data_IF_031604823012
#
_entry.id   IF_031604823012
#
_cell.length_a   1.000
_cell.length_b   1.000
_cell.length_c   1.000
_cell.angle_alpha   90.00
_cell.angle_beta   90.00
_cell.angle_gamma   90.00
#
_symmetry.space_group_name_H-M   'P 1'
#
loop_
_entity.id
_entity.type
_entity.pdbx_description
1 polymer ?
#
# COMPACT_ATOMS: atom_id res chain seq x y z
N UNK A 1 -22.38 -19.04 10.34
CA UNK A 1 -21.46 -18.98 9.06
C UNK A 1 -19.86 -19.20 9.64
N UNK A 2 -19.10 -19.77 8.77
CA UNK A 2 -17.87 -19.90 9.35
C UNK A 2 -16.94 -18.54 9.18
N UNK A 3 -15.97 -18.81 10.20
CA UNK A 3 -14.97 -17.41 10.31
C UNK A 3 -14.50 -16.99 8.84
N UNK A 4 -13.77 -17.81 8.57
CA UNK A 4 -13.24 -17.92 7.20
C UNK A 4 -14.21 -17.49 5.94
N UNK A 5 -15.53 -17.73 5.71
CA UNK A 5 -16.27 -17.06 5.12
C UNK A 5 -16.61 -15.49 5.54
N UNK A 6 -16.56 -14.92 6.57
CA UNK A 6 -16.73 -13.51 6.72
C UNK A 6 -15.80 -13.01 6.46
N UNK A 7 -14.52 -13.21 7.00
CA UNK A 7 -13.16 -12.65 6.56
C UNK A 7 -13.05 -12.32 5.20
N UNK A 8 -13.43 -13.69 4.46
CA UNK A 8 -13.33 -13.16 3.25
C UNK A 8 -13.94 -12.66 2.19
N UNK A 9 -15.82 -12.36 3.23
CA UNK A 9 -16.22 -11.24 2.36
C UNK A 9 -16.34 -10.07 2.60
N UNK A 10 -15.37 -9.51 3.81
CA UNK A 10 -15.08 -8.53 4.28
C UNK A 10 -13.76 -7.98 2.70
N UNK A 11 -13.09 -8.85 2.93
CA UNK A 11 -12.11 -8.82 1.83
C UNK A 11 -12.42 -8.35 0.44
N UNK A 12 -13.33 -9.17 0.16
CA UNK A 12 -14.04 -9.05 -1.24
C UNK A 12 -14.62 -7.72 -1.29
N UNK A 13 -15.09 -7.37 0.12
CA UNK A 13 -16.03 -5.95 0.14
C UNK A 13 -15.14 -4.34 0.03
N UNK A 14 -14.07 -4.92 0.93
CA UNK A 14 -12.89 -3.65 0.56
C UNK A 14 -12.22 -3.71 -0.21
N UNK A 15 -11.87 -4.92 -1.34
CA UNK A 15 -11.18 -5.02 -2.55
C UNK A 15 -12.16 -3.77 -3.53
N UNK A 16 -13.70 -4.48 -3.37
CA UNK A 16 -14.16 -4.00 -4.81
C UNK A 16 -14.63 -2.16 -4.11
N UNK A 17 -14.86 -1.64 -2.83
CA UNK A 17 -15.02 -0.46 -2.44
C UNK A 17 -13.57 0.24 -3.14
N UNK A 18 -12.17 -0.04 -2.64
CA UNK A 18 -10.86 0.39 -3.34
C UNK A 18 -11.25 0.23 -4.99
N UNK A 19 -11.35 -0.23 -5.67
CA UNK A 19 -11.43 -0.51 -6.92
C UNK A 19 -12.50 0.55 -7.42
N UNK A 20 -13.39 0.91 -7.09
CA UNK A 20 -14.85 1.76 -7.29
C UNK A 20 -14.17 3.11 -6.91
N UNK A 21 -13.58 3.35 -5.88
CA UNK A 21 -12.97 4.52 -5.33
C UNK A 21 -12.14 5.19 -6.07
N UNK A 22 -11.00 4.28 -6.46
CA UNK A 22 -9.61 4.35 -6.77
C UNK A 22 -8.69 5.27 -6.31
N UNK A 23 -9.13 6.27 -4.74
CA UNK A 23 -8.92 7.65 -4.68
C UNK A 23 -7.27 7.17 -3.56
N UNK A 24 -7.58 6.10 -3.01
CA UNK A 24 -6.54 5.43 -2.00
C UNK A 24 -5.44 4.86 -2.53
N UNK A 25 -5.79 3.88 -3.69
CA UNK A 25 -4.60 3.51 -4.32
C UNK A 25 -3.59 4.22 -5.34
N UNK A 26 -4.46 5.73 -5.62
CA UNK A 26 -4.05 6.21 -6.60
C UNK A 26 -3.24 6.54 -5.99
N UNK A 27 -3.36 7.76 -5.36
CA UNK A 27 -2.79 8.72 -4.14
C UNK A 27 -1.47 7.86 -3.32
N UNK A 28 -1.42 6.75 -2.92
CA UNK A 28 -0.65 5.93 -2.61
C UNK A 28 0.30 5.80 -4.01
N UNK A 29 0.19 5.50 -4.86
CA UNK A 29 1.34 5.31 -6.22
C UNK A 29 1.53 6.69 -6.37
N UNK A 30 1.20 7.69 -6.09
CA UNK A 30 1.19 8.89 -7.38
C UNK A 30 2.45 9.15 -5.51
N UNK A 31 2.06 9.04 -4.82
CA UNK A 31 2.97 9.52 -3.60
C UNK A 31 4.60 8.49 -3.56
N UNK A 32 3.87 7.79 -4.24
CA UNK A 32 5.88 6.44 -3.88
C UNK A 32 6.52 6.83 -5.80
N UNK A 33 5.61 7.47 -6.44
CA UNK A 33 6.16 7.90 -7.67
C UNK A 33 7.16 9.52 -7.36
N UNK A 34 6.20 10.44 -6.66
CA UNK A 34 7.06 11.27 -6.31
C UNK A 34 8.37 11.16 -5.17
N UNK A 35 8.23 10.44 -4.34
CA UNK A 35 9.66 10.04 -3.77
C UNK A 35 11.11 9.50 -4.42
N UNK A 36 10.25 8.24 -5.60
CA UNK A 36 10.89 8.01 -6.72
C UNK A 36 11.80 8.70 -7.19
N UNK A 37 10.90 9.70 -7.73
CA UNK A 37 11.22 11.23 -8.81
C UNK A 37 12.58 11.89 -8.14
N UNK A 38 12.21 11.96 -6.75
CA UNK A 38 13.04 13.39 -6.18
C UNK A 38 14.03 12.80 -5.65
N UNK A 39 14.43 11.16 -5.11
CA UNK A 39 15.46 10.93 -4.90
C UNK A 39 16.40 10.66 -6.38
N UNK A 40 15.78 9.98 -7.41
CA UNK A 40 16.11 10.26 -8.41
C UNK A 40 17.29 11.59 -8.71
N UNK A 41 16.68 12.57 -8.65
CA UNK A 41 17.21 13.44 -8.85
C UNK A 41 18.29 14.21 -7.77
N UNK A 42 18.05 13.57 -6.66
CA UNK A 42 18.89 14.07 -5.76
C UNK A 42 20.34 12.93 -5.65
N UNK A 43 20.26 12.16 -6.34
CA UNK A 43 21.25 10.93 -6.51
C UNK A 43 22.33 11.71 -7.93
N UNK A 44 21.36 11.99 -9.08
CA UNK A 44 22.33 12.71 -10.07
C UNK A 44 23.01 13.64 -9.72
N UNK A 45 22.50 14.37 -9.09
CA UNK A 45 22.99 15.76 -8.85
C UNK A 45 24.48 15.95 -7.66
N UNK A 46 24.36 14.50 -7.21
CA UNK A 46 25.74 14.41 -6.24
C UNK A 46 26.60 12.52 -6.64
N UNK A 47 26.29 12.88 -7.83
CA UNK A 47 26.91 10.58 -8.46
C UNK A 47 26.86 10.03 -7.13
N UNK A 48 25.90 10.15 -6.72
CA UNK A 48 25.59 8.59 -6.01
C UNK A 48 25.66 7.52 -6.48
N UNK A 49 26.31 6.40 -5.81
CA UNK A 49 25.65 4.99 -6.37
C UNK A 49 24.20 4.32 -6.08
N UNK A 50 23.60 4.42 -6.86
CA UNK A 50 22.41 4.15 -6.33
C UNK A 50 22.57 2.50 -5.90
N UNK A 51 23.51 1.55 -5.59
CA UNK A 51 23.53 0.60 -5.55
C UNK A 51 23.73 0.18 -3.89
N UNK A 52 24.56 1.63 -3.74
CA UNK A 52 24.51 2.02 -2.07
C UNK A 52 23.07 2.22 -1.25
N UNK A 53 22.81 3.39 -1.89
CA UNK A 53 21.66 4.19 -1.46
C UNK A 53 19.78 3.66 -1.68
N UNK A 54 20.01 2.87 -2.80
CA UNK A 54 18.55 2.68 -3.79
C UNK A 54 17.89 2.14 -2.57
N UNK A 55 18.20 1.00 -2.25
CA UNK A 55 17.33 0.36 -0.97
C UNK A 55 16.72 1.13 -0.26
N UNK A 56 18.01 1.94 0.19
CA UNK A 56 16.98 3.17 1.59
C UNK A 56 16.34 3.85 0.90
N UNK A 57 15.97 4.50 -0.07
CA UNK A 57 15.01 4.99 -1.17
C UNK A 57 13.71 4.04 -1.28
N UNK A 58 13.84 2.96 -1.51
CA UNK A 58 12.35 2.03 -1.65
C UNK A 58 12.12 1.48 0.06
N UNK A 59 12.95 2.18 0.80
CA UNK A 59 11.98 1.61 2.21
C UNK A 59 11.36 2.80 2.76
N UNK A 60 12.20 3.74 2.67
CA UNK A 60 11.14 5.28 2.53
C UNK A 60 9.79 5.24 1.83
N UNK A 61 10.33 5.28 0.40
CA UNK A 61 8.77 5.38 -0.55
C UNK A 61 7.41 4.45 0.05
N UNK A 62 8.21 3.13 0.00
CA UNK A 62 7.16 1.44 1.24
C UNK A 62 6.18 2.34 2.44
N UNK A 63 7.42 2.40 3.14
CA UNK A 63 7.02 2.78 4.93
C UNK A 63 5.96 3.93 4.47
N UNK A 64 6.24 5.24 3.88
CA UNK A 64 5.35 6.52 3.78
C UNK A 64 4.49 6.29 3.19
N UNK A 65 4.40 5.73 2.06
CA UNK A 65 3.06 4.91 1.00
C UNK A 65 2.16 4.52 2.02
N UNK A 66 2.59 3.15 2.99
CA UNK A 66 1.81 2.63 3.91
C UNK A 66 1.34 3.36 4.66
N UNK A 67 2.22 4.19 5.46
CA UNK A 67 1.07 5.01 6.28
C UNK A 67 0.34 6.34 5.83
N UNK A 68 0.76 6.49 4.51
CA UNK A 68 -0.55 7.31 4.02
C UNK A 68 -2.14 6.79 3.62
N UNK A 69 -1.67 5.52 3.02
CA UNK A 69 -2.92 4.67 2.57
C UNK A 69 -3.73 3.96 3.45
N UNK A 70 -2.91 3.21 4.64
CA UNK A 70 -3.29 3.29 6.33
C UNK A 70 -4.18 4.33 6.81
N UNK A 71 -3.89 5.65 7.07
CA UNK A 71 -4.45 6.45 7.38
C UNK A 71 -5.56 6.92 6.31
N UNK A 72 -5.71 7.06 5.19
CA UNK A 72 -6.91 7.47 4.58
C UNK A 72 -7.47 6.31 4.13
N UNK A 73 -7.38 5.01 4.20
CA UNK A 73 -8.09 4.01 4.50
C UNK A 73 -9.30 4.10 5.69
N UNK A 74 -8.47 4.38 6.88
CA UNK A 74 -9.15 4.41 8.44
C UNK A 74 -10.40 5.31 8.10
N UNK A 75 -9.64 6.81 7.42
CA UNK A 75 -10.39 7.83 7.49
C UNK A 75 -11.80 7.80 6.43
N UNK A 76 -11.69 7.23 5.24
CA UNK A 76 -12.57 6.86 4.22
C UNK A 76 -13.69 5.74 4.94
N UNK A 77 -13.44 4.83 6.13
CA UNK A 77 -14.66 4.69 6.96
C UNK A 77 -15.06 4.92 8.05
N UNK A 78 -14.29 5.93 8.75
CA UNK A 78 -14.69 6.88 9.83
C UNK A 78 -15.84 7.70 9.28
N UNK A 79 -15.31 8.20 7.68
CA UNK A 79 -16.23 8.99 7.21
C UNK A 79 -17.59 8.43 6.57
N UNK A 80 -17.53 7.46 6.20
CA UNK A 80 -18.64 6.74 6.05
C UNK A 80 -20.00 5.91 6.96
N UNK A 81 -19.17 6.29 7.99
CA UNK A 81 -19.94 5.06 9.67
C UNK A 81 -19.76 4.01 9.63
N UNK A 82 -19.00 3.44 8.31
CA UNK A 82 -18.99 1.57 8.37
C UNK A 82 -18.63 1.14 9.36
N UNK A 83 -17.56 1.66 10.04
CA UNK A 83 -17.16 1.03 11.40
C UNK A 83 -18.21 0.62 12.58
N UNK A 84 -19.17 2.17 12.58
CA UNK A 84 -20.43 1.98 13.33
C UNK A 84 -21.02 1.06 12.74
N UNK A 85 -21.44 0.88 11.68
CA UNK A 85 -22.78 -0.19 11.20
C UNK A 85 -22.19 -1.52 11.07
N UNK A 86 -20.89 -1.57 11.06
CA UNK A 86 -20.11 -3.30 11.45
C UNK A 86 -20.36 -3.69 12.65
N UNK A 87 -19.94 -2.59 13.91
CA UNK A 87 -19.68 -2.90 15.13
C UNK A 87 -21.65 -3.38 15.44
N UNK A 88 -22.54 -2.82 14.69
CA UNK A 88 -23.71 -3.35 15.24
C UNK A 88 -24.31 -4.92 14.30
N UNK A 89 -23.40 -5.86 13.65
CA UNK A 89 -23.51 -6.67 13.27
C UNK A 89 -23.07 -7.84 14.04
N UNK A 90 -23.78 -9.09 13.77
CA UNK A 90 -23.69 -9.61 14.68
C UNK A 90 -22.25 -11.05 14.20
N UNK A 91 -21.24 -10.32 14.23
CA UNK A 91 -19.39 -10.80 13.61
C UNK A 91 -19.12 -10.44 14.47
N UNK A 92 -17.96 -11.79 14.64
CA UNK A 92 -16.75 -11.55 15.80
C UNK A 92 -15.98 -10.60 15.56
N UNK A 93 -15.78 -9.75 16.58
CA UNK A 93 -14.52 -8.72 15.84
C UNK A 93 -13.23 -9.26 15.59
N UNK A 94 -12.96 -10.57 16.11
CA UNK A 94 -11.41 -10.94 15.46
C UNK A 94 -11.48 -11.26 14.01
N UNK A 95 -12.90 -11.81 13.39
CA UNK A 95 -13.37 -11.56 12.09
C UNK A 95 -12.68 -10.56 11.35
N UNK A 96 -13.62 -9.55 11.94
CA UNK A 96 -14.07 -7.55 11.48
C UNK A 96 -11.74 -7.49 11.75
N UNK A 97 -11.22 -7.29 12.44
CA UNK A 97 -10.01 -7.14 12.81
C UNK A 97 -8.92 -7.91 11.60
N UNK A 98 -9.15 -9.08 11.21
CA UNK A 98 -8.40 -9.96 10.53
C UNK A 98 -8.81 -9.40 8.87
N UNK A 99 -9.73 -9.38 8.68
CA UNK A 99 -10.07 -9.32 6.91
C UNK A 99 -9.79 -7.76 6.82
N UNK A 100 -10.09 -6.92 7.55
CA UNK A 100 -9.58 -5.41 7.40
C UNK A 100 -7.67 -5.32 7.36
N UNK A 101 -7.04 -6.29 8.54
CA UNK A 101 -5.73 -5.83 8.78
C UNK A 101 -5.52 -6.93 7.26
N UNK A 102 -6.15 -7.63 6.76
CA UNK A 102 -5.17 -8.73 5.26
C UNK A 102 -5.93 -7.81 4.02
N UNK A 103 -7.15 -7.12 4.22
CA UNK A 103 -7.41 -6.03 3.04
C UNK A 103 -5.82 -5.05 3.02
N UNK A 104 -6.17 -4.29 3.84
CA UNK A 104 -4.79 -3.51 4.05
C UNK A 104 -3.54 -3.86 3.42
N UNK A 105 -3.09 -4.93 4.35
CA UNK A 105 -1.72 -5.70 3.91
C UNK A 105 -1.85 -5.58 1.75
N UNK A 106 -2.49 -6.80 1.71
CA UNK A 106 -3.17 -6.70 -0.09
C UNK A 106 -2.47 -5.68 -0.34
N UNK A 107 -3.43 -4.19 -0.16
CA UNK A 107 -3.36 -3.08 -0.98
C UNK A 107 -1.79 -2.64 -0.88
N UNK A 108 -1.02 -2.83 0.13
CA UNK A 108 0.70 -1.80 0.37
C UNK A 108 0.76 -3.09 -0.76
N UNK A 109 0.86 -4.55 -0.30
CA UNK A 109 1.78 -5.03 -1.34
C UNK A 109 1.39 -4.96 -2.68
N UNK A 110 0.09 -4.81 -3.41
CA UNK A 110 -0.07 -4.42 -4.43
C UNK A 110 0.44 -2.86 -4.91
N UNK A 111 0.54 -2.15 -3.97
CA UNK A 111 1.13 -0.63 -4.43
C UNK A 111 2.63 -1.21 -4.60
N UNK A 112 3.84 -1.67 -3.57
CA UNK A 112 4.99 -2.30 -4.11
C UNK A 112 5.00 -2.57 -4.95
N UNK A 113 4.26 -3.83 -5.57
CA UNK A 113 4.36 -4.32 -6.56
C UNK A 113 4.40 -3.35 -7.80
N UNK A 114 3.44 -2.25 -7.69
CA UNK A 114 3.55 -1.63 -9.19
C UNK A 114 5.09 -0.36 -8.71
N UNK A 115 5.12 -0.05 -7.96
CA UNK A 115 6.36 1.01 -7.39
C UNK A 115 7.89 0.18 -7.65
N UNK A 116 7.74 -0.89 -7.38
CA UNK A 116 9.30 -1.56 -7.79
C UNK A 116 9.28 -1.53 -9.36
N UNK A 117 8.31 -2.24 -10.28
CA UNK A 117 9.20 -1.81 -11.80
C UNK A 117 8.97 -0.60 -12.10
N UNK A 118 8.39 0.62 -11.28
CA UNK A 118 8.47 1.92 -11.53
C UNK A 118 10.13 2.81 -11.33
N UNK A 119 10.41 2.13 -10.32
CA UNK A 119 11.94 2.33 -9.75
C UNK A 119 12.78 1.95 -10.38
N UNK A 120 12.76 0.61 -10.66
CA UNK A 120 13.71 0.18 -12.06
C UNK A 120 13.70 0.62 -13.59
N UNK A 121 12.70 0.78 -13.71
CA UNK A 121 12.64 1.68 -15.22
C UNK A 121 13.38 2.92 -14.96
N UNK A 122 13.25 3.96 -14.05
CA UNK A 122 13.52 5.60 -13.97
C UNK A 122 14.82 5.10 -13.56
N UNK A 123 15.13 4.40 -13.17
CA UNK A 123 16.86 4.43 -12.28
C UNK A 123 17.68 3.56 -13.57
N UNK A 124 17.55 2.91 -14.50
CA UNK A 124 17.76 2.28 -15.38
C UNK A 124 18.66 0.89 -14.41
N UNK A 125 18.28 0.22 -13.62
CA UNK A 125 18.99 -0.21 -12.85
C UNK A 125 18.13 -2.10 -13.20
N UNK A 126 19.11 -2.85 -13.47
CA UNK A 126 18.98 -4.50 -13.42
C UNK A 126 18.14 -4.81 -11.89
N UNK A 127 17.10 -5.41 -11.58
CA UNK A 127 16.21 -5.76 -10.29
C UNK A 127 17.83 -6.91 -9.72
N UNK A 128 18.46 -7.29 -9.99
CA UNK A 128 19.37 -8.05 -9.56
C UNK A 128 20.02 -7.44 -8.40
N UNK A 129 19.75 -6.13 -7.41
CA UNK A 129 20.34 -5.34 -6.34
C UNK A 129 19.28 -6.26 -5.31
N UNK A 130 18.16 -6.34 -5.52
CA UNK A 130 16.79 -6.99 -4.56
C UNK A 130 17.05 -7.84 -4.04
N UNK A 131 17.50 -7.78 -2.45
CA UNK A 131 18.43 -9.14 -1.96
C UNK A 131 16.80 -10.25 -1.74
N UNK A 132 15.78 -9.59 -2.16
CA UNK A 132 15.05 -11.11 -1.81
C UNK A 132 14.53 -11.92 -3.23
N UNK A 133 14.92 -11.41 -4.53
CA UNK A 133 15.23 -12.32 -5.75
C UNK A 133 16.58 -12.89 -6.07
#
# INVERSE_FOLDING_TARGET
MNFFHQVSAIIHKDLAAELRTKENLSAMVVFGLLVVVVFNFAFELKNIDINSAGPGVLWVAFTFSGVLGLGRAFLAEKDKGSLEGLLLTPVDRGAIFLGKATSNFIFITVMQAITLPLFAILNNVALSWFPLI
#
